data_IF_654123787566
#
_entry.id   IF_654123787566
#
_cell.length_a   1.000
_cell.length_b   1.000
_cell.length_c   1.000
_cell.angle_alpha   90.00
_cell.angle_beta   90.00
_cell.angle_gamma   90.00
#
_symmetry.space_group_name_H-M   'P 1'
#
loop_
_entity.id
_entity.type
_entity.pdbx_description
1 polymer ?
#
# COMPACT_ATOMS: atom_id res chain seq x y z
N UNK A 1 15.55 18.96 5.34
CA UNK A 1 14.69 19.88 5.60
C UNK A 1 13.90 18.45 6.02
N UNK A 2 12.50 18.63 6.58
CA UNK A 2 11.81 17.23 7.10
C UNK A 2 10.50 17.88 6.88
N UNK A 3 9.70 17.06 6.02
CA UNK A 3 8.18 17.39 5.40
C UNK A 3 7.07 16.16 6.00
N UNK A 4 6.06 16.47 6.23
CA UNK A 4 5.24 15.39 6.77
C UNK A 4 3.69 15.49 6.07
N UNK A 5 2.81 14.63 5.75
CA UNK A 5 1.93 14.47 5.58
C UNK A 5 1.30 13.44 5.51
N UNK A 6 -0.30 13.64 6.23
CA UNK A 6 -1.16 12.38 6.28
C UNK A 6 -2.17 12.41 4.86
N UNK A 7 -2.15 11.70 4.70
CA UNK A 7 -3.10 11.69 3.67
C UNK A 7 -4.27 10.41 3.53
N UNK A 8 -5.58 10.85 3.03
CA UNK A 8 -6.66 10.31 3.08
C UNK A 8 -6.90 9.37 2.16
N UNK A 9 -6.81 7.82 1.49
CA UNK A 9 -7.01 7.28 0.75
C UNK A 9 -8.22 7.30 0.93
N UNK A 10 -9.39 7.64 0.09
CA UNK A 10 -10.74 6.93 -0.04
C UNK A 10 -10.97 5.45 -0.15
N UNK A 11 -11.94 5.26 -0.09
CA UNK A 11 -12.31 3.03 -0.06
C UNK A 11 -12.12 3.31 -1.20
N UNK A 12 -11.25 2.11 -0.99
CA UNK A 12 -11.22 0.98 -2.33
C UNK A 12 -11.52 -0.34 -2.06
N UNK A 13 -11.68 -1.44 -3.21
CA UNK A 13 -12.56 -2.57 -3.31
C UNK A 13 -10.81 -3.12 -2.52
N UNK A 14 -11.17 -4.61 -2.57
CA UNK A 14 -10.07 -5.27 -2.01
C UNK A 14 -9.55 -5.63 -3.29
N UNK A 15 -8.20 -5.68 -3.14
CA UNK A 15 -7.45 -5.32 -4.18
C UNK A 15 -5.88 -4.40 -4.31
N UNK A 16 -5.37 -4.66 -5.36
CA UNK A 16 -3.86 -4.09 -5.41
C UNK A 16 -4.52 -2.30 -6.29
N UNK A 17 -4.12 -1.33 -5.92
CA UNK A 17 -4.23 -0.27 -6.17
C UNK A 17 -3.35 1.04 -6.17
N UNK A 18 -2.92 1.16 -7.78
CA UNK A 18 -2.23 2.57 -7.64
C UNK A 18 -2.31 3.88 -6.87
N UNK A 19 -1.34 4.14 -6.11
CA UNK A 19 -1.64 5.26 -5.75
C UNK A 19 -0.57 6.15 -5.68
N UNK A 20 0.52 6.52 -6.94
CA UNK A 20 1.26 6.89 -7.29
C UNK A 20 0.71 8.48 -7.33
N UNK A 21 0.43 8.71 -7.97
CA UNK A 21 -0.69 10.44 -8.70
C UNK A 21 -0.67 11.12 -6.98
N UNK A 22 -1.36 10.12 -6.38
CA UNK A 22 -1.70 11.04 -4.59
C UNK A 22 -0.80 11.33 -3.72
N UNK A 23 0.22 10.20 -3.70
CA UNK A 23 1.70 10.65 -3.17
C UNK A 23 2.18 11.30 -4.30
N UNK A 24 2.67 11.72 -5.34
CA UNK A 24 3.77 12.67 -5.82
C UNK A 24 2.65 14.06 -5.90
N UNK A 25 1.76 14.01 -5.63
CA UNK A 25 0.66 15.38 -5.15
C UNK A 25 0.94 16.69 -4.16
N UNK A 26 1.57 15.76 -2.95
CA UNK A 26 1.88 16.36 -2.00
C UNK A 26 3.04 16.19 -1.63
N UNK A 27 4.00 15.84 -1.92
CA UNK A 27 5.83 15.97 -1.85
C UNK A 27 6.62 17.09 -2.29
N UNK A 28 7.80 17.96 -1.93
CA UNK A 28 8.49 18.66 -2.05
C UNK A 28 9.08 18.96 -3.12
N UNK A 29 9.32 19.59 -4.15
CA UNK A 29 10.27 19.59 -4.98
C UNK A 29 11.55 20.07 -4.87
N UNK A 30 11.94 19.28 -4.12
CA UNK A 30 13.23 19.21 -3.87
C UNK A 30 13.90 17.02 -3.51
N UNK A 31 15.15 17.56 -3.28
CA UNK A 31 16.09 16.08 -3.42
C UNK A 31 16.17 15.62 -1.91
N UNK A 32 15.52 14.39 -2.14
CA UNK A 32 16.30 13.37 -0.90
C UNK A 32 14.82 12.24 -0.93
N UNK A 33 14.60 11.98 0.19
CA UNK A 33 13.86 10.12 0.41
C UNK A 33 12.88 10.48 0.85
N UNK A 34 11.31 9.78 0.32
CA UNK A 34 10.55 9.73 0.55
C UNK A 34 9.80 8.39 1.45
N UNK A 35 9.44 8.51 2.48
CA UNK A 35 8.81 7.48 3.39
C UNK A 35 7.47 7.26 3.77
N UNK A 36 6.67 6.71 3.26
CA UNK A 36 5.19 6.15 3.41
C UNK A 36 5.30 5.03 4.28
N UNK A 37 3.92 5.77 4.78
CA UNK A 37 3.55 4.85 6.29
C UNK A 37 2.09 4.54 6.41
N UNK A 38 1.79 3.12 6.19
CA UNK A 38 0.47 2.77 6.39
C UNK A 38 -0.22 2.80 7.71
N UNK A 39 -1.06 3.58 8.50
CA UNK A 39 -1.64 3.43 9.83
C UNK A 39 -2.66 2.63 10.00
N UNK A 40 -2.59 0.99 9.19
CA UNK A 40 -3.52 0.73 9.47
C UNK A 40 -3.14 -1.29 9.76
N UNK A 41 -3.65 -1.78 9.64
CA UNK A 41 -3.27 -3.42 10.38
C UNK A 41 -4.00 -4.63 8.88
N UNK A 42 -4.89 -3.73 8.36
CA UNK A 42 -5.69 -4.62 7.36
C UNK A 42 -5.57 -4.00 5.67
N UNK A 43 -4.52 -3.65 5.44
CA UNK A 43 -4.04 -2.93 4.10
C UNK A 43 -2.82 -2.72 4.34
N UNK A 44 -2.03 -2.95 3.51
CA UNK A 44 -0.50 -2.19 3.30
C UNK A 44 -0.03 -1.83 2.34
N UNK A 45 1.23 -1.45 1.77
CA UNK A 45 2.16 -0.99 0.90
C UNK A 45 3.55 -1.64 0.40
N UNK A 46 3.14 -1.46 -1.25
CA UNK A 46 4.17 -1.82 -2.09
C UNK A 46 4.90 -1.12 -3.23
N UNK A 47 5.58 -1.55 -4.12
CA UNK A 47 6.06 -0.67 -5.08
C UNK A 47 6.09 -2.32 -5.96
N UNK A 48 5.76 -2.21 -7.31
CA UNK A 48 5.72 -2.94 -8.25
C UNK A 48 5.04 -2.19 -9.60
N UNK A 49 5.01 -3.11 -10.31
CA UNK A 49 5.26 -3.35 -12.06
C UNK A 49 3.20 -2.36 -12.33
N UNK A 50 3.50 -1.27 -12.67
CA UNK A 50 2.13 -0.27 -12.61
C UNK A 50 1.75 0.00 -13.91
N UNK A 51 1.80 -1.09 -14.98
CA UNK A 51 1.49 -0.68 -16.49
C UNK A 51 0.15 -2.02 -16.65
N UNK A 52 0.82 -3.19 -16.66
CA UNK A 52 0.05 -4.24 -16.86
C UNK A 52 -1.26 -4.14 -15.95
N UNK A 53 -2.41 -4.22 -16.04
CA UNK A 53 -3.46 -4.70 -15.45
C UNK A 53 -3.48 -5.90 -14.35
N UNK A 54 -3.20 -7.04 -15.42
CA UNK A 54 -3.26 -8.33 -15.02
C UNK A 54 -2.10 -8.83 -14.31
N UNK A 55 -1.27 -8.01 -13.80
CA UNK A 55 0.04 -8.05 -12.76
C UNK A 55 -1.11 -7.75 -11.26
N UNK A 56 -1.81 -6.64 -11.32
CA UNK A 56 -2.83 -6.53 -10.28
C UNK A 56 -3.94 -7.60 -9.81
N UNK A 57 -4.59 -8.33 -10.87
CA UNK A 57 -5.11 -8.83 -11.24
C UNK A 57 -4.83 -10.51 -10.41
N UNK A 58 -3.32 -10.46 -10.72
CA UNK A 58 -2.67 -11.86 -10.29
C UNK A 58 -2.40 -12.19 -9.39
N UNK A 59 -1.80 -10.80 -9.01
CA UNK A 59 -1.54 -10.43 -7.11
C UNK A 59 -2.37 -11.10 -6.46
N UNK A 60 -4.04 -10.43 -6.93
CA UNK A 60 -5.19 -10.94 -5.81
C UNK A 60 -5.31 -12.40 -5.43
N UNK A 61 -5.19 -12.35 -6.92
CA UNK A 61 -5.61 -14.17 -6.92
C UNK A 61 -4.62 -15.08 -5.84
N UNK A 62 -3.39 -14.80 -6.40
CA UNK A 62 -2.43 -15.43 -5.87
C UNK A 62 -2.20 -15.40 -4.37
N UNK A 63 -2.76 -14.21 -3.42
CA UNK A 63 -2.27 -13.87 -2.39
C UNK A 63 -3.39 -14.42 -1.85
N UNK A 64 -4.51 -14.50 -2.51
CA UNK A 64 -6.01 -15.29 -1.43
C UNK A 64 -5.63 -16.40 -1.60
N UNK A 65 -5.02 -17.51 -2.83
CA UNK A 65 -4.37 -19.09 -2.46
C UNK A 65 -3.44 -18.74 -1.57
N UNK A 66 -2.71 -18.32 -1.38
CA UNK A 66 -1.29 -18.08 -0.31
C UNK A 66 -1.89 -18.02 0.85
N UNK A 67 -2.80 -17.50 1.47
CA UNK A 67 -3.41 -16.86 2.58
C UNK A 67 -5.03 -17.44 2.26
N UNK A 68 -5.32 -18.26 2.76
CA UNK A 68 -6.53 -18.89 2.42
C UNK A 68 -7.24 -18.28 3.84
N UNK A 69 -8.94 -18.00 3.19
CA UNK A 69 -9.83 -17.59 4.54
C UNK A 69 -10.50 -18.44 5.27
N UNK A 70 -9.89 -20.45 4.51
CA UNK A 70 -10.54 -21.42 4.79
C UNK A 70 -9.67 -22.28 5.74
N UNK A 71 -8.85 -21.22 6.54
CA UNK A 71 -7.89 -21.73 7.45
C UNK A 71 -8.39 -22.55 8.97
N UNK A 72 -9.03 -23.66 9.08
CA UNK A 72 -9.68 -24.16 10.16
C UNK A 72 -8.86 -23.53 11.71
N UNK A 73 -7.61 -23.83 11.32
CA UNK A 73 -6.78 -22.93 12.87
C UNK A 73 -7.08 -21.88 13.03
N UNK A 74 -7.50 -20.43 12.33
CA UNK A 74 -8.01 -19.24 12.58
C UNK A 74 -8.54 -19.06 13.86
N UNK A 75 -8.36 -18.42 15.12
CA UNK A 75 -9.22 -18.13 15.97
C UNK A 75 -9.87 -16.60 16.10
N UNK A 76 -9.31 -15.73 15.35
CA UNK A 76 -9.28 -14.40 14.73
C UNK A 76 -10.79 -14.20 14.24
N UNK A 77 -12.28 -14.23 14.39
CA UNK A 77 -13.18 -14.50 13.72
C UNK A 77 -14.07 -14.09 13.66
N UNK A 78 -14.84 -13.31 14.70
CA UNK A 78 -15.61 -12.48 14.88
C UNK A 78 -15.96 -11.21 13.88
N UNK A 79 -14.77 -10.97 13.32
CA UNK A 79 -14.63 -9.72 12.49
C UNK A 79 -15.17 -9.56 10.74
N UNK A 80 -15.35 -10.99 10.68
CA UNK A 80 -15.79 -11.61 9.02
C UNK A 80 -14.52 -12.32 9.15
N UNK A 81 -14.52 -13.00 7.44
CA UNK A 81 -13.42 -13.91 7.18
C UNK A 81 -12.08 -13.56 6.71
N UNK A 82 -12.48 -12.45 6.35
CA UNK A 82 -11.72 -11.63 5.57
C UNK A 82 -10.66 -10.69 6.43
N UNK A 83 -10.83 -11.16 7.89
CA UNK A 83 -9.78 -10.26 8.53
C UNK A 83 -8.61 -10.39 9.50
N UNK A 84 -8.75 -11.78 9.79
CA UNK A 84 -7.38 -12.51 10.03
C UNK A 84 -6.42 -12.44 8.97
N UNK A 85 -7.44 -12.96 7.75
CA UNK A 85 -6.09 -12.92 6.21
C UNK A 85 -5.40 -11.78 6.01
N UNK A 86 -6.33 -10.53 6.08
CA UNK A 86 -5.68 -9.40 5.89
C UNK A 86 -4.55 -8.97 6.87
N UNK A 87 -4.72 -9.14 8.14
CA UNK A 87 -3.47 -9.00 8.93
C UNK A 87 -2.39 -9.64 8.15
N UNK A 88 -2.27 -11.48 7.88
CA UNK A 88 -1.59 -12.00 7.64
C UNK A 88 -0.65 -11.54 6.13
N UNK A 89 -1.44 -10.94 5.18
CA UNK A 89 -0.99 -10.06 4.20
C UNK A 89 -0.37 -8.85 4.91
N UNK A 90 -1.08 -7.89 5.09
CA UNK A 90 -0.42 -6.90 5.22
C UNK A 90 0.72 -7.39 6.30
N UNK A 91 1.29 -7.90 6.91
CA UNK A 91 2.25 -8.91 7.32
C UNK A 91 3.49 -9.01 6.93
N UNK A 92 2.93 -9.96 5.70
CA UNK A 92 3.79 -10.59 4.38
C UNK A 92 4.22 -9.49 3.67
N UNK A 93 3.03 -7.90 3.52
CA UNK A 93 3.62 -7.10 2.10
C UNK A 93 4.13 -5.55 2.70
N UNK A 94 3.91 -5.51 3.80
CA UNK A 94 4.69 -4.83 4.77
C UNK A 94 4.03 -3.18 5.03
N UNK A 95 3.95 -2.72 6.04
CA UNK A 95 3.29 -1.28 6.38
C UNK A 95 3.67 0.13 5.88
N UNK A 96 5.23 -0.08 5.21
CA UNK A 96 5.79 1.07 4.63
C UNK A 96 6.58 0.58 3.29
N UNK A 97 6.71 1.72 2.71
CA UNK A 97 8.04 1.73 1.41
C UNK A 97 8.80 2.81 1.13
N UNK A 98 10.02 3.09 0.45
CA UNK A 98 10.70 4.38 0.18
C UNK A 98 10.81 4.46 -0.92
N UNK A 99 11.51 5.35 -1.39
CA UNK A 99 11.86 5.62 -2.75
C UNK A 99 12.96 7.22 -2.50
N UNK A 100 13.93 6.87 -3.13
CA UNK A 100 14.44 8.30 -3.73
C UNK A 100 13.47 9.07 -4.65
N UNK A 101 14.01 10.61 -4.42
CA UNK A 101 13.46 11.89 -5.21
C UNK A 101 14.25 13.05 -5.70
N UNK A 102 14.14 13.14 -6.95
CA UNK A 102 15.31 14.45 -7.14
C UNK A 102 14.77 15.30 -7.76
N UNK A 103 15.09 16.41 -7.17
CA UNK A 103 14.03 17.57 -7.80
C UNK A 103 12.57 17.32 -7.92
N UNK A 104 11.92 16.59 -7.18
CA UNK A 104 10.47 16.25 -7.05
C UNK A 104 10.17 15.52 -7.79
N UNK A 105 11.26 14.66 -8.58
CA UNK A 105 10.37 13.95 -9.45
C UNK A 105 10.91 12.22 -8.48
N UNK A 106 10.26 11.29 -8.68
CA UNK A 106 10.41 10.10 -8.00
C UNK A 106 11.27 9.42 -8.81
N UNK A 107 12.67 8.86 -8.58
CA UNK A 107 13.70 7.91 -9.10
C UNK A 107 13.38 6.26 -8.56
N UNK A 108 11.66 6.20 -9.37
CA UNK A 108 11.03 4.62 -9.56
C UNK A 108 11.63 4.46 -11.31
N UNK A 109 11.87 3.28 -11.27
CA UNK A 109 11.93 2.42 -12.41
C UNK A 109 10.72 2.67 -13.09
N UNK A 110 10.90 2.62 -14.58
CA UNK A 110 9.77 3.04 -16.11
C UNK A 110 8.66 1.88 -15.25
N UNK A 111 8.46 1.12 -14.86
CA UNK A 111 7.72 0.07 -14.49
C UNK A 111 6.95 -0.13 -13.09
N UNK A 112 7.75 1.03 -11.92
CA UNK A 112 7.45 0.93 -10.85
C UNK A 112 6.39 1.68 -10.84
N UNK A 113 5.32 1.56 -9.88
CA UNK A 113 4.49 2.19 -9.48
C UNK A 113 4.09 2.06 -8.00
N UNK A 114 3.86 3.14 -7.19
CA UNK A 114 3.29 3.21 -5.41
C UNK A 114 2.06 2.18 -5.22
N UNK A 115 1.65 0.86 -4.32
CA UNK A 115 0.33 0.46 -4.22
C UNK A 115 -0.18 0.59 -2.56
N UNK A 116 -1.31 1.18 -2.52
CA UNK A 116 -2.27 0.07 -1.62
C UNK A 116 -2.52 -0.68 -2.14
N UNK A 117 -2.42 -1.91 -0.81
CA UNK A 117 -3.00 -3.17 -1.20
C UNK A 117 -3.94 -3.27 0.08
N UNK A 118 -5.37 -3.18 -0.43
CA UNK A 118 -6.57 -3.63 0.57
C UNK A 118 -6.80 -5.09 0.36
N UNK A 119 -6.72 -5.32 1.91
CA UNK A 119 -7.63 -6.72 2.25
C UNK A 119 -8.23 -7.10 2.54
N UNK A 120 -9.27 -6.24 3.02
CA UNK A 120 -10.70 -6.13 3.69
C UNK A 120 -11.35 -5.82 2.24
N UNK A 121 -12.61 -6.65 2.31
CA UNK A 121 -14.38 -6.75 1.75
C UNK A 121 -14.64 -4.90 2.42
N UNK A 122 -15.54 -4.30 1.89
CA UNK A 122 -16.40 -2.92 2.44
C UNK A 122 -15.06 -2.45 3.29
N UNK A 123 -13.79 -2.04 2.76
CA UNK A 123 -13.07 -1.30 3.75
C UNK A 123 -13.21 0.21 3.89
N UNK A 124 -12.85 0.92 5.15
CA UNK A 124 -12.74 2.19 5.18
C UNK A 124 -12.05 2.81 4.13
N UNK A 125 -12.02 4.34 4.71
CA UNK A 125 -10.83 4.93 4.35
C UNK A 125 -9.77 4.84 5.00
N UNK A 126 -8.63 4.58 3.83
CA UNK A 126 -6.86 4.69 4.91
C UNK A 126 -6.29 5.53 4.50
N UNK A 127 -5.83 5.59 5.75
CA UNK A 127 -4.62 7.00 6.37
C UNK A 127 -3.23 6.13 5.96
N UNK A 128 -2.50 6.95 5.08
CA UNK A 128 -0.90 7.33 4.87
C UNK A 128 -0.28 7.96 5.83
N UNK A 129 0.92 8.07 5.84
CA UNK A 129 1.76 9.49 6.37
C UNK A 129 2.56 9.26 5.43
N UNK A 130 3.07 10.87 4.43
CA UNK A 130 3.46 11.03 4.13
C UNK A 130 5.00 11.92 3.98
N UNK A 131 6.60 10.76 4.65
CA UNK A 131 7.90 11.91 4.97
C UNK A 131 8.75 12.34 3.86
N UNK A 132 8.81 13.54 3.55
CA UNK A 132 10.27 13.66 2.96
C UNK A 132 11.06 14.13 3.83
N UNK A 133 12.63 13.70 3.59
CA UNK A 133 13.80 14.28 4.15
C UNK A 133 14.34 14.53 3.01
N UNK A 134 15.09 15.68 3.05
CA UNK A 134 16.20 16.09 1.99
C UNK A 134 16.52 17.40 2.00
N UNK A 135 17.31 17.82 1.29
CA UNK A 135 16.98 19.23 1.11
C UNK A 135 16.87 20.12 -0.40
#
# INVERSE_FOLDING_TARGET
>A
MIFQKELVLLPKKRGFHIITQEVLGVIPKKTGLIHIFIKHTSASLTINENADPSVRFDFENHFNLLVSEKEKHYTHTLEGPDDMTSHIKSSLLGSSVSFPVKGGLPCLGTWQGIYLCEHRNNAKPRKIVVTFIGI
#
